data_IF_734784334028
#
_entry.id   IF_734784334028
#
_cell.length_a   1.000
_cell.length_b   1.000
_cell.length_c   1.000
_cell.angle_alpha   90.00
_cell.angle_beta   90.00
_cell.angle_gamma   90.00
#
_symmetry.space_group_name_H-M   'P 1'
#
loop_
_entity.id
_entity.type
_entity.pdbx_description
1 polymer ?
#
# COMPACT_ATOMS: atom_id res chain seq x y z
N UNK A 1 -30.14 -16.73 -2.61
CA UNK A 1 -28.72 -17.53 -2.85
C UNK A 1 -28.38 -17.11 -4.10
N UNK A 2 -28.69 -15.96 -5.11
CA UNK A 2 -27.54 -15.27 -6.10
C UNK A 2 -27.03 -14.28 -5.91
N UNK A 3 -27.42 -13.34 -4.71
CA UNK A 3 -27.15 -12.50 -3.57
C UNK A 3 -25.87 -12.70 -3.30
N UNK A 4 -25.46 -14.02 -2.35
CA UNK A 4 -24.54 -14.39 -1.66
C UNK A 4 -23.26 -14.46 -2.38
N UNK A 5 -23.94 -15.51 -4.06
CA UNK A 5 -23.00 -15.81 -4.88
C UNK A 5 -22.01 -14.47 -5.57
N UNK A 6 -22.97 -13.42 -5.75
CA UNK A 6 -22.73 -12.03 -6.14
C UNK A 6 -21.15 -11.58 -5.61
N UNK A 7 -21.76 -11.61 -4.01
CA UNK A 7 -20.77 -10.93 -2.67
C UNK A 7 -19.74 -11.60 -3.13
N UNK A 8 -19.61 -13.23 -2.76
CA UNK A 8 -18.34 -13.55 -2.86
C UNK A 8 -17.53 -13.47 -4.06
N UNK A 9 -18.27 -13.23 -5.09
CA UNK A 9 -17.25 -13.50 -6.74
C UNK A 9 -16.53 -11.30 -6.87
N UNK A 10 -17.01 -10.65 -5.75
CA UNK A 10 -16.61 -9.42 -5.86
C UNK A 10 -15.93 -9.07 -4.55
N UNK A 11 -15.87 -10.13 -3.72
CA UNK A 11 -14.60 -10.01 -2.74
C UNK A 11 -13.25 -10.83 -3.09
N UNK A 12 -14.03 -11.67 -3.94
CA UNK A 12 -12.52 -12.35 -4.56
C UNK A 12 -11.67 -11.43 -5.55
N UNK A 13 -12.58 -10.71 -6.55
CA UNK A 13 -12.36 -9.83 -7.32
C UNK A 13 -11.90 -8.40 -6.51
N UNK A 14 -11.77 -8.02 -5.54
CA UNK A 14 -11.04 -7.02 -4.59
C UNK A 14 -9.94 -7.14 -4.21
N UNK A 15 -9.63 -8.38 -3.21
CA UNK A 15 -8.76 -8.70 -2.79
C UNK A 15 -7.50 -9.35 -4.31
N UNK A 16 -8.18 -9.61 -5.22
CA UNK A 16 -7.06 -9.81 -6.47
C UNK A 16 -6.90 -8.34 -7.11
N UNK A 17 -7.54 -7.30 -7.38
CA UNK A 17 -7.23 -6.60 -7.96
C UNK A 17 -6.18 -5.64 -6.96
N UNK A 18 -7.36 -5.00 -5.64
CA UNK A 18 -6.00 -3.84 -5.10
C UNK A 18 -4.71 -4.99 -4.78
N UNK A 19 -4.38 -6.01 -4.18
CA UNK A 19 -2.80 -6.74 -3.54
C UNK A 19 -2.37 -6.55 -5.04
N UNK A 20 -2.89 -7.26 -6.13
CA UNK A 20 -1.85 -7.10 -7.69
C UNK A 20 -1.57 -5.38 -7.96
N UNK A 21 -2.17 -4.78 -7.66
CA UNK A 21 -2.05 -3.26 -8.19
C UNK A 21 -0.41 -3.29 -7.22
N UNK A 22 -0.63 -3.24 -5.82
CA UNK A 22 0.53 -2.93 -5.09
C UNK A 22 1.81 -4.11 -5.49
N UNK A 23 1.24 -5.52 -5.52
CA UNK A 23 2.87 -6.12 -6.38
C UNK A 23 3.55 -5.30 -7.64
N UNK A 24 2.29 -5.09 -8.61
CA UNK A 24 2.78 -4.36 -10.00
C UNK A 24 3.94 -2.96 -9.86
N UNK A 25 3.26 -2.24 -8.96
CA UNK A 25 3.72 -1.49 -8.29
C UNK A 25 5.18 -1.16 -7.89
N UNK A 26 5.00 -2.38 -6.57
CA UNK A 26 6.62 -2.93 -6.31
C UNK A 26 7.82 -3.17 -7.26
N UNK A 27 6.76 -4.04 -8.87
CA UNK A 27 8.03 -4.32 -9.44
C UNK A 27 8.80 -3.46 -10.48
N UNK A 28 7.97 -2.11 -10.75
CA UNK A 28 8.33 -1.16 -11.33
C UNK A 28 8.94 -0.32 -10.92
N UNK A 29 8.36 0.27 -9.63
CA UNK A 29 9.61 0.92 -8.97
C UNK A 29 10.82 0.08 -7.96
N UNK A 30 10.29 -0.74 -7.71
CA UNK A 30 11.99 -1.53 -7.18
C UNK A 30 12.50 -1.56 -8.57
N UNK A 31 12.54 -2.07 -9.17
CA UNK A 31 13.16 -2.05 -10.78
C UNK A 31 14.07 -0.67 -10.79
N UNK A 32 13.67 0.62 -11.10
CA UNK A 32 14.31 1.86 -10.81
C UNK A 32 14.96 1.90 -9.98
N UNK A 33 14.58 1.41 -8.40
CA UNK A 33 15.22 1.79 -7.20
C UNK A 33 16.67 0.68 -6.67
N UNK A 34 16.38 -0.41 -8.08
CA UNK A 34 17.68 -1.21 -7.98
C UNK A 34 18.62 -0.78 -8.80
N UNK A 35 18.60 -0.41 -9.71
CA UNK A 35 19.53 0.31 -10.78
C UNK A 35 19.95 1.76 -9.87
N UNK A 36 19.18 2.64 -9.39
CA UNK A 36 19.85 3.73 -8.28
C UNK A 36 20.52 3.34 -6.95
N UNK A 37 20.02 1.69 -6.40
CA UNK A 37 20.85 1.41 -5.46
C UNK A 37 22.03 0.68 -5.87
N UNK A 38 22.19 0.06 -6.50
CA UNK A 38 23.25 -0.49 -7.55
C UNK A 38 24.49 -0.14 -8.09
N UNK A 39 23.98 0.82 -9.12
CA UNK A 39 24.79 1.85 -9.99
C UNK A 39 25.25 3.31 -9.18
N UNK A 40 24.13 3.83 -8.44
CA UNK A 40 24.32 5.34 -8.13
C UNK A 40 24.78 5.51 -6.74
N UNK A 41 24.15 4.67 -6.17
CA UNK A 41 24.42 4.32 -4.57
C UNK A 41 25.31 3.37 -3.71
N UNK A 42 25.91 2.65 -4.47
CA UNK A 42 26.21 1.71 -4.54
C UNK A 42 26.13 0.88 -3.19
N UNK A 43 24.72 0.54 -2.82
CA UNK A 43 24.94 -0.32 -1.64
C UNK A 43 24.55 -1.06 -2.12
N UNK A 44 24.93 -2.02 -2.15
CA UNK A 44 24.97 -3.52 -2.74
C UNK A 44 24.01 -4.44 -1.64
N UNK A 45 23.57 -4.23 -0.79
CA UNK A 45 22.74 -4.95 0.25
C UNK A 45 21.49 -4.69 0.49
N UNK A 46 21.42 -3.29 0.34
CA UNK A 46 19.85 -2.95 -0.37
C UNK A 46 19.14 -3.07 -1.55
N UNK A 47 20.30 -2.70 -2.48
CA UNK A 47 20.08 -3.07 -3.53
C UNK A 47 19.42 -5.29 -3.99
N UNK A 48 20.24 -5.72 -3.56
CA UNK A 48 19.89 -7.31 -3.35
C UNK A 48 18.63 -7.63 -2.58
N UNK A 49 18.59 -6.53 -1.64
CA UNK A 49 17.07 -6.89 -0.75
C UNK A 49 16.04 -6.54 -1.81
N UNK A 50 16.29 -5.40 -2.33
CA UNK A 50 15.09 -4.72 -3.41
C UNK A 50 15.06 -5.73 -4.45
N UNK A 51 15.82 -6.61 -5.16
CA UNK A 51 16.17 -7.78 -6.25
C UNK A 51 15.16 -8.76 -5.69
N UNK A 52 15.54 -9.33 -4.27
CA UNK A 52 14.63 -10.38 -3.87
C UNK A 52 13.38 -9.45 -3.60
N UNK A 53 13.12 -8.39 -3.41
CA UNK A 53 11.20 -8.51 -3.25
C UNK A 53 11.33 -8.27 -4.76
N UNK A 54 11.31 -8.11 -5.78
CA UNK A 54 10.97 -7.95 -7.20
C UNK A 54 10.24 -9.67 -7.49
N UNK A 55 11.52 -10.42 -6.99
CA UNK A 55 11.34 -11.75 -7.20
C UNK A 55 10.00 -12.21 -6.05
N UNK A 56 10.08 -12.21 -4.91
CA UNK A 56 8.36 -12.01 -4.37
C UNK A 56 7.66 -11.33 -4.69
N UNK A 57 7.70 -9.79 -5.13
CA UNK A 57 6.36 -9.49 -5.70
C UNK A 57 5.34 -10.19 -6.88
N UNK A 58 6.66 -10.88 -7.93
CA UNK A 58 6.16 -11.83 -9.01
C UNK A 58 5.70 -12.88 -8.44
N UNK A 59 6.10 -13.74 -7.52
CA UNK A 59 5.59 -14.66 -6.32
C UNK A 59 4.15 -14.76 -6.17
N UNK A 60 4.14 -13.10 -5.26
CA UNK A 60 3.30 -13.16 -4.84
C UNK A 60 1.55 -12.75 -5.67
N UNK A 61 1.98 -11.95 -6.93
CA UNK A 61 1.18 -12.03 -8.12
C UNK A 61 0.78 -13.69 -8.94
N UNK A 62 1.64 -14.69 -9.03
CA UNK A 62 1.21 -16.13 -8.80
C UNK A 62 0.53 -16.90 -8.01
N UNK A 63 0.65 -16.22 -7.21
CA UNK A 63 -0.13 -17.11 -5.77
C UNK A 63 -1.75 -16.56 -5.52
N UNK A 64 -1.65 -15.19 -6.00
CA UNK A 64 -2.76 -14.26 -6.15
C UNK A 64 -3.75 -15.08 -7.02
N UNK A 65 -3.06 -14.89 -8.12
CA UNK A 65 -3.93 -15.69 -9.15
C UNK A 65 -4.47 -16.87 -9.17
N UNK A 66 -3.96 -17.88 -7.97
CA UNK A 66 -4.42 -19.12 -7.62
C UNK A 66 -4.96 -19.22 -6.23
N UNK A 67 -5.33 -17.90 -6.42
CA UNK A 67 -6.62 -17.95 -4.90
C UNK A 67 -5.88 -18.04 -3.71
N UNK A 68 -4.51 -17.95 -3.45
CA UNK A 68 -3.75 -17.98 -2.55
C UNK A 68 -3.71 -17.28 -1.82
N UNK A 69 -4.45 -16.14 -1.81
CA UNK A 69 -4.90 -14.51 -1.55
C UNK A 69 -3.65 -14.27 0.35
N UNK A 70 -3.95 -14.55 1.22
CA UNK A 70 -3.55 -14.85 2.15
C UNK A 70 -1.74 -15.13 2.26
N UNK A 71 -1.61 -16.00 1.52
CA UNK A 71 -0.31 -17.21 1.29
C UNK A 71 0.57 -15.53 0.97
N UNK A 72 0.07 -15.20 -0.29
CA UNK A 72 0.31 -14.09 -0.90
C UNK A 72 0.87 -12.89 -0.42
N UNK A 73 -0.27 -12.44 0.89
CA UNK A 73 -0.20 -11.21 1.04
C UNK A 73 1.31 -11.48 2.02
N UNK A 74 1.35 -12.24 2.40
CA UNK A 74 2.20 -12.73 3.79
C UNK A 74 3.62 -13.00 3.34
N UNK A 75 3.98 -13.37 2.81
CA UNK A 75 5.31 -13.80 1.82
C UNK A 75 5.77 -12.26 1.35
N UNK A 76 4.67 -11.52 0.55
CA UNK A 76 4.96 -9.89 0.47
C UNK A 76 4.98 -9.07 1.31
N UNK A 77 4.14 -8.87 2.60
CA UNK A 77 4.17 -8.28 3.34
C UNK A 77 6.12 -8.56 4.31
N UNK A 78 5.91 -9.54 4.78
CA UNK A 78 7.71 -9.96 5.50
C UNK A 78 8.37 -9.28 4.53
N UNK A 79 8.68 -9.38 3.18
CA UNK A 79 9.40 -8.81 2.44
C UNK A 79 9.59 -7.54 2.43
N UNK A 80 8.63 -6.70 2.31
CA UNK A 80 8.47 -5.43 2.25
C UNK A 80 8.92 -4.50 3.55
N UNK A 81 8.46 -5.57 4.37
CA UNK A 81 8.84 -4.80 6.31
C UNK A 81 10.25 -5.12 6.40
N UNK A 82 11.02 -6.46 5.80
CA UNK A 82 12.18 -6.34 5.74
C UNK A 82 13.20 -5.55 5.19
N UNK A 83 12.56 -5.53 4.14
CA UNK A 83 13.44 -4.51 2.95
C UNK A 83 13.35 -3.08 3.83
N UNK A 84 11.69 -2.26 4.18
CA UNK A 84 11.91 -1.52 4.99
C UNK A 84 13.09 -0.79 6.05
N UNK A 85 13.34 -2.43 6.89
CA UNK A 85 13.88 -2.11 7.53
C UNK A 85 15.28 -2.27 7.72
N UNK A 86 15.81 -2.81 6.77
CA UNK A 86 17.18 -2.53 6.11
C UNK A 86 17.23 -1.28 5.29
N UNK A 87 17.05 -0.65 4.91
CA UNK A 87 16.62 0.61 4.13
C UNK A 87 16.51 1.71 5.42
N UNK A 88 16.01 1.86 5.77
CA UNK A 88 16.32 2.30 7.75
C UNK A 88 17.62 2.78 8.09
N UNK A 89 17.92 0.96 8.18
CA UNK A 89 19.17 0.91 8.90
C UNK A 89 20.39 1.43 8.36
N UNK A 90 20.16 1.09 7.09
CA UNK A 90 21.67 1.93 5.97
C UNK A 90 21.07 3.38 5.94
N UNK A 91 20.14 4.00 5.30
CA UNK A 91 20.06 5.61 5.04
C UNK A 91 19.55 5.99 5.85
N UNK A 92 19.10 5.41 7.05
CA UNK A 92 18.18 6.46 8.47
C UNK A 92 16.86 6.70 8.13
N UNK A 93 16.38 7.27 8.98
CA UNK A 93 14.87 7.62 9.27
C UNK A 93 14.01 8.92 8.35
N UNK A 94 15.40 9.68 7.93
CA UNK A 94 14.82 10.89 7.13
C UNK A 94 14.59 10.63 5.79
N UNK A 95 14.76 9.53 5.72
CA UNK A 95 14.34 8.74 4.07
C UNK A 95 13.30 8.43 3.65
N UNK A 96 11.96 8.10 4.78
CA UNK A 96 11.02 8.21 5.06
C UNK A 96 10.32 6.27 4.35
N UNK A 97 11.18 5.58 4.76
CA UNK A 97 11.15 4.11 4.99
C UNK A 97 10.18 3.80 5.59
N UNK A 98 9.67 4.28 6.72
CA UNK A 98 9.42 4.12 8.18
C UNK A 98 7.75 4.34 7.48
N UNK A 99 7.34 5.35 6.62
CA UNK A 99 5.87 5.07 6.11
C UNK A 99 5.46 3.87 5.94
N UNK A 100 6.46 2.78 5.31
CA UNK A 100 5.85 1.33 5.07
C UNK A 100 5.11 0.87 5.79
N UNK A 101 5.54 0.47 7.18
CA UNK A 101 4.93 -0.13 8.28
C UNK A 101 3.33 0.43 8.71
N UNK A 102 3.33 1.45 8.22
CA UNK A 102 1.56 1.79 7.96
C UNK A 102 1.04 1.54 6.93
N UNK A 103 1.84 1.67 5.76
CA UNK A 103 0.88 1.05 4.76
C UNK A 103 0.49 -0.63 4.87
N UNK A 104 1.43 -1.16 5.23
CA UNK A 104 1.77 -2.69 5.41
C UNK A 104 0.52 -2.92 6.85
N UNK A 105 0.35 -2.17 7.77
CA UNK A 105 -0.60 -2.70 8.80
C UNK A 105 -2.38 -1.89 8.10
N UNK A 106 -2.49 -1.19 7.14
CA UNK A 106 -3.19 -1.13 6.02
C UNK A 106 -3.99 -2.55 5.00
N UNK A 107 -2.39 -2.77 4.27
CA UNK A 107 -2.51 -4.18 3.73
C UNK A 107 -2.99 -5.16 4.84
N UNK A 108 -2.65 -5.27 5.89
CA UNK A 108 -3.32 -6.54 6.95
C UNK A 108 -4.47 -6.35 7.16
N UNK A 109 -5.50 -5.22 7.66
CA UNK A 109 -6.28 -4.89 7.71
C UNK A 109 -7.44 -5.46 6.35
N UNK A 110 -7.10 -5.25 5.06
CA UNK A 110 -7.48 -5.84 4.04
C UNK A 110 -7.19 -7.28 2.96
N UNK A 111 -6.55 -7.99 3.53
CA UNK A 111 -6.28 -9.34 3.59
C UNK A 111 -7.11 -9.97 3.94
N UNK A 112 -7.74 -11.38 3.65
CA UNK A 112 -8.36 -12.58 3.71
C UNK A 112 -7.89 -13.27 4.70
N UNK A 113 -7.31 -12.42 6.01
CA UNK A 113 -6.90 -12.89 7.30
C UNK A 113 -7.93 -13.60 8.39
N UNK A 114 -7.77 -14.17 8.93
CA UNK A 114 -8.75 -14.55 10.55
C UNK A 114 -8.28 -12.98 11.14
N UNK A 115 -9.40 -12.64 11.76
CA UNK A 115 -9.09 -11.20 12.85
C UNK A 115 -8.10 -11.41 13.93
N UNK A 116 -7.76 -12.63 14.47
CA UNK A 116 -6.53 -13.01 14.94
C UNK A 116 -5.07 -12.68 14.43
N UNK A 117 -5.08 -13.33 13.12
CA UNK A 117 -4.22 -13.23 12.51
C UNK A 117 -3.59 -11.47 11.91
N UNK A 118 -4.68 -10.75 11.90
CA UNK A 118 -4.76 -9.55 11.45
C UNK A 118 -3.79 -8.59 12.54
N UNK A 119 -4.42 -8.93 14.06
CA UNK A 119 -3.97 -8.37 15.08
C UNK A 119 -2.45 -9.09 15.44
N UNK A 120 -2.56 -10.17 14.97
CA UNK A 120 -0.93 -10.53 14.78
C UNK A 120 0.09 -9.95 14.21
N UNK A 121 0.01 -9.94 13.65
CA UNK A 121 0.68 -9.48 11.69
C UNK A 121 0.62 -7.77 12.05
N UNK A 122 -0.68 -6.88 12.49
CA UNK A 122 -0.35 -5.24 12.90
C UNK A 122 0.41 -5.38 13.79
N UNK A 123 0.56 -6.14 15.78
CA UNK A 123 1.31 -6.06 16.52
C UNK A 123 2.58 -5.95 15.70
N UNK A 124 3.14 -7.32 15.21
CA UNK A 124 4.43 -7.57 14.79
C UNK A 124 4.97 -6.48 13.64
N UNK A 125 4.12 -5.94 13.17
CA UNK A 125 4.98 -4.71 12.55
C UNK A 125 4.91 -3.60 13.11
N UNK A 126 4.21 -3.17 14.22
CA UNK A 126 4.40 -2.29 14.77
C UNK A 126 5.68 -2.52 16.26
N UNK A 127 5.88 -3.51 16.35
CA UNK A 127 7.10 -4.02 16.87
C UNK A 127 8.65 -3.70 16.28
N UNK A 128 8.18 -4.56 15.22
CA UNK A 128 9.20 -4.40 14.02
C UNK A 128 9.46 -3.01 13.82
N UNK A 129 8.56 -1.63 13.95
CA UNK A 129 8.65 -0.43 13.38
C UNK A 129 9.50 0.23 14.97
N UNK A 130 9.29 0.01 15.78
CA UNK A 130 9.43 0.86 17.21
C UNK A 130 11.26 -0.06 17.15
N UNK A 131 11.75 -1.10 16.97
CA UNK A 131 12.96 -1.97 17.02
C UNK A 131 13.41 -0.91 16.36
N UNK A 132 13.32 -0.85 14.99
CA UNK A 132 13.75 -0.14 13.64
C UNK A 132 13.83 1.34 14.17
N UNK A 133 13.38 2.18 14.67
CA UNK A 133 13.28 3.44 14.86
C UNK A 133 14.33 3.60 16.33
N UNK A 134 14.15 2.78 17.33
CA UNK A 134 15.13 2.44 18.19
C UNK A 134 16.53 2.16 18.13
N UNK A 135 16.71 1.34 17.41
CA UNK A 135 18.03 1.24 16.49
C UNK A 135 18.59 2.49 15.33
N UNK A 136 17.95 2.88 14.73
CA UNK A 136 18.26 4.26 13.89
C UNK A 136 18.45 5.64 14.70
N UNK A 137 17.87 5.69 16.03
CA UNK A 137 18.45 6.51 16.89
C UNK A 137 19.57 6.72 17.31
N UNK A 138 19.71 5.33 17.96
CA UNK A 138 20.86 5.59 18.66
C UNK A 138 22.59 5.03 17.99
N UNK A 139 22.39 4.40 16.41
CA UNK A 139 23.56 4.86 15.31
C UNK A 139 22.91 5.39 14.18
N UNK A 140 24.39 5.94 14.15
CA UNK A 140 23.96 6.71 12.89
C UNK A 140 23.91 5.87 11.57
N UNK A 141 22.91 6.14 10.36
CA UNK A 141 23.18 5.39 9.24
C UNK A 141 24.43 4.93 8.57
N UNK A 142 24.80 3.66 8.00
CA UNK A 142 26.43 3.36 7.66
C UNK A 142 26.61 4.57 6.02
N UNK A 143 25.11 4.76 5.58
CA UNK A 143 25.44 5.50 4.45
C UNK A 143 24.76 7.02 4.91
N UNK A 144 25.85 7.57 4.17
CA UNK A 144 25.50 9.62 4.45
C UNK A 144 24.99 9.79 3.42
N UNK A 145 23.64 9.93 2.84
CA UNK A 145 22.94 10.41 1.55
C UNK A 145 23.48 11.93 1.47
N UNK A 146 23.35 12.55 0.34
CA UNK A 146 23.04 14.25 0.37
C UNK A 146 22.02 14.68 0.47
N UNK A 147 21.77 16.08 0.32
CA UNK A 147 20.47 16.30 0.56
C UNK A 147 19.16 16.42 -0.45
N UNK A 148 19.43 15.79 -1.67
CA UNK A 148 18.93 15.36 -3.13
C UNK A 148 18.48 13.87 -2.74
N UNK A 149 19.14 13.24 -2.08
CA UNK A 149 19.03 11.51 -2.35
C UNK A 149 17.81 11.53 -0.78
N UNK A 150 18.39 12.25 0.39
CA UNK A 150 17.11 12.38 1.20
C UNK A 150 15.99 12.76 0.45
N UNK A 151 15.71 13.83 -0.07
CA UNK A 151 14.57 14.49 -1.02
C UNK A 151 14.02 13.54 -1.70
N UNK A 152 14.83 12.65 -2.75
CA UNK A 152 14.07 12.31 -3.66
C UNK A 152 13.30 11.28 -3.20
N UNK A 153 14.16 10.16 -2.28
CA UNK A 153 13.62 9.04 -1.66
C UNK A 153 12.60 9.38 -0.58
N UNK A 154 12.42 10.39 0.30
CA UNK A 154 11.54 10.53 1.14
C UNK A 154 9.94 11.53 0.07
N UNK A 155 10.73 11.80 -0.53
CA UNK A 155 8.98 12.13 -1.50
C UNK A 155 8.37 11.39 -2.30
N UNK A 156 9.59 10.26 -2.94
CA UNK A 156 9.04 9.03 -3.81
C UNK A 156 8.25 8.18 -2.12
N UNK A 157 8.83 8.08 -1.03
CA UNK A 157 8.37 6.80 0.02
C UNK A 157 6.81 7.44 0.20
N UNK A 158 6.76 9.30 0.51
CA UNK A 158 5.41 9.49 0.70
C UNK A 158 4.47 9.27 -0.55
N UNK A 159 4.94 9.57 -1.66
CA UNK A 159 3.91 9.58 -2.83
C UNK A 159 3.66 7.79 -2.90
N UNK A 160 4.41 6.86 -3.08
CA UNK A 160 3.86 5.23 -2.89
C UNK A 160 2.93 4.92 -1.84
N UNK A 161 3.35 5.86 -0.91
CA UNK A 161 2.32 5.27 0.32
C UNK A 161 0.64 5.96 0.50
N UNK A 162 1.21 6.96 0.07
CA UNK A 162 -0.23 7.76 0.04
C UNK A 162 -0.95 7.25 -1.23
N UNK A 163 -0.20 6.61 -2.21
CA UNK A 163 -1.12 5.80 -3.57
C UNK A 163 -1.32 4.28 -2.78
N UNK A 164 -1.19 3.97 -1.74
CA UNK A 164 -1.16 2.74 -1.58
C UNK A 164 -2.53 2.61 -0.54
N UNK A 165 -2.51 4.19 0.08
CA UNK A 165 -3.79 3.45 1.18
C UNK A 165 -4.98 4.55 -0.32
N UNK A 166 -4.34 5.67 -0.91
CA UNK A 166 -5.93 5.99 -1.91
C UNK A 166 -6.73 4.91 -2.54
N UNK A 167 -5.91 4.00 -3.07
CA UNK A 167 -5.96 2.46 -3.87
C UNK A 167 -7.12 1.77 -3.16
N UNK A 168 -6.86 1.80 -1.85
CA UNK A 168 -7.34 0.77 -0.91
C UNK A 168 -8.81 1.56 -0.76
N UNK A 169 -8.63 2.81 -0.49
CA UNK A 169 -9.87 3.22 -0.35
C UNK A 169 -10.82 3.68 -1.04
N UNK A 170 -10.46 3.76 -2.72
CA UNK A 170 -11.91 3.65 -3.88
C UNK A 170 -12.35 2.09 -3.71
N UNK A 171 -11.29 0.94 -3.80
CA UNK A 171 -12.12 -0.16 -3.54
C UNK A 171 -13.45 -0.27 -2.43
N UNK A 172 -13.25 0.01 -1.02
CA UNK A 172 -13.78 0.00 -1.03
C UNK A 172 -15.43 0.81 -1.05
N UNK A 173 -15.23 1.80 -1.37
CA UNK A 173 -16.11 3.02 -1.72
C UNK A 173 -17.10 1.94 -2.93
N UNK A 174 -16.48 1.32 -3.77
CA UNK A 174 -16.98 0.97 -5.23
C UNK A 174 -18.04 -0.16 -4.80
N UNK A 175 -17.09 -0.92 -3.49
CA UNK A 175 -17.86 -2.05 -3.22
C UNK A 175 -19.18 -1.94 -2.33
N UNK A 176 -19.19 -0.46 -1.87
CA UNK A 176 -20.82 -0.16 -1.91
C UNK A 176 -21.64 0.20 -3.55
N UNK A 177 -21.62 -0.84 -3.71
CA UNK A 177 -22.95 -0.48 -4.82
C UNK A 177 -24.13 -0.76 -3.90
N UNK A 178 -25.17 0.25 -4.32
CA UNK A 178 -26.48 0.22 -3.79
C UNK A 178 -27.19 -1.39 -3.98
N UNK A 179 -27.30 -1.97 -2.44
CA UNK A 179 -28.59 -2.80 -2.20
C UNK A 179 -29.28 -2.41 -3.38
N UNK A 180 -30.50 -2.49 -3.84
CA UNK A 180 -31.31 -1.70 -4.37
C UNK A 180 -32.89 -1.54 -3.64
N UNK A 181 -32.53 -1.70 -2.29
CA UNK A 181 -33.87 -2.14 -0.92
C UNK A 181 -33.43 -1.01 -0.03
N UNK A 182 -33.07 0.24 -0.33
CA UNK A 182 -33.38 1.28 0.95
C UNK A 182 -32.89 2.57 0.53
N UNK A 183 -34.37 3.47 -0.07
CA UNK A 183 -34.48 4.58 -0.20
C UNK A 183 -33.80 5.46 1.09
N UNK A 184 -33.15 6.28 0.54
CA UNK A 184 -32.14 7.48 1.85
C UNK A 184 -30.77 7.43 2.32
N UNK A 185 -30.51 6.12 2.22
CA UNK A 185 -28.22 6.53 2.30
C UNK A 185 -27.08 6.61 1.29
N UNK A 186 -27.87 6.48 0.22
CA UNK A 186 -26.85 5.94 -0.81
C UNK A 186 -26.32 7.48 -1.60
N UNK A 187 -26.69 8.82 -1.32
CA UNK A 187 -26.10 9.85 -2.56
C UNK A 187 -24.89 10.32 -1.76
N UNK A 188 -24.38 9.58 -0.57
CA UNK A 188 -23.22 10.47 -0.32
C UNK A 188 -21.91 9.97 -0.68
N UNK A 189 -21.85 8.65 -0.64
CA UNK A 189 -20.70 7.49 -1.25
C UNK A 189 -20.78 7.62 -3.13
N UNK A 190 -21.32 8.00 -3.71
CA UNK A 190 -21.15 7.73 -5.42
C UNK A 190 -20.00 8.95 -5.88
N UNK A 191 -19.52 9.62 -4.91
CA UNK A 191 -18.89 10.39 -5.71
C UNK A 191 -17.40 10.08 -6.03
N UNK A 192 -16.66 8.97 -4.78
CA UNK A 192 -15.44 8.53 -5.04
C UNK A 192 -15.40 7.98 -6.28
N UNK A 193 -16.08 6.76 -6.40
CA UNK A 193 -16.40 6.28 -7.68
C UNK A 193 -16.40 6.78 -8.93
N UNK A 194 -16.62 7.97 -9.20
CA UNK A 194 -16.45 8.96 -10.54
C UNK A 194 -15.16 9.92 -10.29
N UNK A 195 -14.32 9.63 -9.31
CA UNK A 195 -13.38 10.28 -9.07
C UNK A 195 -13.41 11.68 -8.52
N UNK A 196 -14.28 11.86 -7.67
CA UNK A 196 -14.33 13.01 -6.81
C UNK A 196 -14.54 12.32 -5.15
N UNK A 197 -13.56 12.95 -4.62
CA UNK A 197 -13.57 12.24 -3.00
C UNK A 197 -14.36 13.83 -2.73
N UNK A 198 -15.31 13.42 -1.95
CA UNK A 198 -16.12 14.30 -1.34
C UNK A 198 -15.95 14.78 0.27
N UNK A 199 -15.26 15.44 0.89
CA UNK A 199 -15.12 15.23 2.52
C UNK A 199 -16.19 16.12 3.11
N UNK A 200 -17.33 16.38 4.11
CA UNK A 200 -17.46 16.90 4.79
C UNK A 200 -16.40 17.45 5.66
N UNK A 201 -16.51 19.02 5.52
CA UNK A 201 -16.27 19.68 6.71
C UNK A 201 -16.91 20.83 7.35
N UNK A 202 -16.91 20.78 8.57
CA UNK A 202 -17.46 21.56 9.43
C UNK A 202 -17.02 22.96 9.20
N UNK A 203 -18.02 23.92 8.43
CA UNK A 203 -17.43 25.50 8.52
C UNK A 203 -18.91 26.43 9.35
N UNK A 204 -18.23 27.33 10.20
CA UNK A 204 -19.37 27.61 11.57
C UNK A 204 -20.39 26.82 11.93
N UNK A 205 -19.96 25.42 11.90
CA UNK A 205 -21.27 24.28 13.28
C UNK A 205 -22.41 23.87 11.70
N UNK A 206 -21.74 23.95 10.48
CA UNK A 206 -22.74 23.63 9.42
C UNK A 206 -21.84 23.26 8.16
N UNK A 207 -22.25 21.46 8.71
CA UNK A 207 -21.60 20.15 7.49
C UNK A 207 -21.69 20.74 6.09
N UNK A 208 -20.45 21.05 5.52
CA UNK A 208 -20.24 21.88 4.07
C UNK A 208 -19.91 20.68 3.23
N UNK A 209 -20.07 20.53 1.99
CA UNK A 209 -19.04 19.08 1.37
C UNK A 209 -17.89 20.23 0.18
N UNK A 210 -17.22 19.51 0.62
CA UNK A 210 -15.86 20.21 -0.72
C UNK A 210 -15.72 18.55 -1.22
N UNK A 211 -15.69 19.32 -2.90
CA UNK A 211 -15.62 18.28 -3.44
C UNK A 211 -14.13 18.28 -4.26
N UNK A 212 -13.34 17.26 -4.16
CA UNK A 212 -11.76 17.41 -4.70
C UNK A 212 -11.78 16.73 -6.02
N UNK A 213 -11.38 16.66 -7.02
CA UNK A 213 -11.29 16.04 -8.30
C UNK A 213 -10.07 15.28 -7.91
N UNK A 214 -10.16 13.88 -8.62
CA UNK A 214 -8.38 12.47 -7.82
C UNK A 214 -8.58 12.94 -9.41
N UNK A 215 -7.17 13.04 -9.77
CA UNK A 215 -6.81 12.77 -11.11
C UNK A 215 -6.42 11.10 -11.22
N UNK A 216 -7.78 10.53 -11.65
CA UNK A 216 -7.94 8.90 -12.18
C UNK A 216 -7.24 8.78 -13.16
N UNK A 217 -6.11 8.86 -13.82
CA UNK A 217 -5.43 7.71 -15.08
C UNK A 217 -5.36 6.31 -14.91
N UNK A 218 -5.84 5.55 -15.16
CA UNK A 218 -5.87 3.92 -15.20
C UNK A 218 -7.13 3.33 -15.92
N UNK A 219 -8.23 3.74 -15.82
CA UNK A 219 -9.37 3.11 -16.45
C UNK A 219 -9.27 3.15 -17.92
N UNK A 220 -8.55 3.45 -18.78
CA UNK A 220 -8.12 3.36 -20.07
C UNK A 220 -7.40 2.36 -20.52
N UNK A 221 -6.38 1.61 -19.41
CA UNK A 221 -5.97 0.52 -19.72
C UNK A 221 -6.53 -0.71 -20.46
N UNK A 222 -7.34 -0.74 -19.91
CA UNK A 222 -8.55 -1.98 -20.05
C UNK A 222 -8.91 -2.33 -21.33
N UNK A 223 -8.60 -1.70 -22.25
CA UNK A 223 -8.54 -1.45 -24.00
C UNK A 223 -7.91 -1.04 -25.28
N UNK A 224 -6.85 -2.08 -24.79
CA UNK A 224 -5.58 -2.11 -25.90
C UNK A 224 -4.85 -3.61 -25.81
#
# INVERSE_FOLDING_TARGET
MESSKLKETYEKQQYENQANFVYVNTIIIGAILVFIYFFVLQTYRVALANVLLLAVSYLSIKLNRKEQYALSSLIFITMVAFTAFLQIHEFGLRTGFQYFYLNLSGLVMFTNWKPWQKAAGTILLVSLFILSFGMSYQVSPPVELNYFWVFFLHTVNILLNVAGVANSANYKNCARMPIPSLPGFSRGLNGACNGILRFPVLVNGKSTRINVPVLLSTYQLEKL
#
